data_IF_119816508976
#
_entry.id   IF_119816508976
#
_cell.length_a   1.000
_cell.length_b   1.000
_cell.length_c   1.000
_cell.angle_alpha   90.00
_cell.angle_beta   90.00
_cell.angle_gamma   90.00
#
_symmetry.space_group_name_H-M   'P 1'
#
loop_
_entity.id
_entity.type
_entity.pdbx_description
1 polymer ?
#
# COMPACT_ATOMS: atom_id res chain seq x y z
N UNK A 1 35.83 22.54 12.94
CA UNK A 1 35.40 21.46 11.61
C UNK A 1 33.99 20.86 11.59
N UNK A 2 32.97 22.00 11.65
CA UNK A 2 31.58 21.33 11.86
C UNK A 2 31.36 20.62 10.63
N UNK A 3 30.74 19.56 10.81
CA UNK A 3 29.72 18.54 10.04
C UNK A 3 28.58 19.12 9.43
N UNK A 4 28.03 18.60 8.59
CA UNK A 4 26.76 18.98 7.96
C UNK A 4 25.51 18.78 8.54
N UNK A 5 25.18 20.21 9.21
CA UNK A 5 23.92 19.64 10.46
C UNK A 5 22.60 19.89 9.47
N UNK A 6 22.11 19.64 10.71
CA UNK A 6 20.73 19.38 10.39
C UNK A 6 20.06 20.77 9.45
N UNK A 7 20.55 21.95 9.95
CA UNK A 7 20.32 23.06 8.99
C UNK A 7 20.78 23.15 7.32
N UNK A 8 21.92 22.75 7.29
CA UNK A 8 22.62 22.61 5.91
C UNK A 8 21.77 21.39 5.10
N UNK A 9 21.15 20.72 5.70
CA UNK A 9 20.71 19.04 5.09
C UNK A 9 19.18 19.98 4.97
N UNK A 10 18.43 20.55 5.75
CA UNK A 10 17.24 20.96 5.12
C UNK A 10 17.22 22.16 4.10
N UNK A 11 18.56 22.84 3.82
CA UNK A 11 18.98 23.88 2.84
C UNK A 11 18.81 23.33 1.42
N UNK A 12 19.65 22.44 1.65
CA UNK A 12 19.59 21.47 0.50
C UNK A 12 18.36 20.64 0.02
N UNK A 13 17.87 20.15 1.05
CA UNK A 13 16.27 19.66 0.60
C UNK A 13 15.55 20.57 0.32
N UNK A 14 15.14 21.70 0.75
CA UNK A 14 14.44 22.99 -0.28
C UNK A 14 14.57 23.04 -1.67
N UNK A 15 16.08 23.48 -1.83
CA UNK A 15 16.58 23.68 -3.38
C UNK A 15 16.56 22.85 -4.25
N UNK A 16 15.98 21.11 -3.92
CA UNK A 16 16.25 20.23 -4.20
C UNK A 16 14.63 19.75 -4.62
N UNK A 17 14.12 20.70 -3.25
CA UNK A 17 12.25 20.61 -3.65
C UNK A 17 11.74 21.93 -4.66
N UNK A 18 12.77 22.76 -5.09
CA UNK A 18 11.99 23.63 -5.65
C UNK A 18 12.59 23.03 -7.27
N UNK A 19 13.72 22.31 -7.76
CA UNK A 19 14.07 22.23 -8.86
C UNK A 19 13.29 20.84 -9.29
N UNK A 20 13.10 19.56 -8.50
CA UNK A 20 12.34 18.73 -9.07
C UNK A 20 10.49 18.87 -9.34
N UNK A 21 10.34 20.01 -7.80
CA UNK A 21 8.74 19.98 -7.85
C UNK A 21 8.48 19.31 -6.06
N UNK A 22 7.75 19.90 -5.28
CA UNK A 22 7.05 19.09 -4.15
C UNK A 22 6.56 17.71 -4.48
N UNK A 23 5.92 17.48 -5.57
CA UNK A 23 5.54 16.28 -6.01
C UNK A 23 6.21 15.22 -6.60
N UNK A 24 7.55 15.96 -6.47
CA UNK A 24 8.12 14.15 -7.48
C UNK A 24 9.45 13.67 -6.13
N UNK A 25 9.70 14.44 -5.63
CA UNK A 25 10.02 13.90 -3.83
C UNK A 25 9.58 12.66 -3.50
N UNK A 26 8.19 12.62 -2.96
CA UNK A 26 7.10 11.98 -2.40
C UNK A 26 6.94 10.61 -3.62
N UNK A 27 6.38 10.63 -4.49
CA UNK A 27 7.03 10.11 -5.16
C UNK A 27 7.68 8.65 -5.93
N UNK A 28 9.29 9.59 -6.20
CA UNK A 28 10.52 8.65 -6.48
C UNK A 28 10.42 8.03 -5.09
N UNK A 29 10.32 8.56 -3.31
CA UNK A 29 10.69 8.19 -2.29
C UNK A 29 9.34 6.83 -2.02
N UNK A 30 8.57 6.97 -2.34
CA UNK A 30 7.19 6.07 -2.47
C UNK A 30 8.07 4.56 -2.86
N UNK A 31 8.26 4.79 -3.88
CA UNK A 31 8.58 3.87 -5.37
C UNK A 31 9.70 3.24 -4.93
N UNK A 32 10.93 4.12 -4.50
CA UNK A 32 12.09 3.28 -3.69
C UNK A 32 11.95 2.62 -2.42
N UNK A 33 11.14 3.46 -1.70
CA UNK A 33 10.49 3.10 -0.28
C UNK A 33 10.36 1.42 -0.64
N UNK A 34 9.41 1.44 -1.46
CA UNK A 34 8.48 -0.32 -1.60
C UNK A 34 9.86 -1.00 -2.07
N UNK A 35 10.68 -0.76 -2.77
CA UNK A 35 11.76 -1.20 -3.12
C UNK A 35 12.91 -2.15 -2.59
N UNK A 36 12.68 -1.28 -1.80
CA UNK A 36 13.97 -1.48 -0.18
C UNK A 36 13.24 -1.80 0.84
N UNK A 37 11.90 -1.91 0.66
CA UNK A 37 11.10 -2.61 1.99
C UNK A 37 11.44 -4.18 1.26
N UNK A 38 10.84 -4.52 -0.23
CA UNK A 38 10.79 -5.79 -0.91
C UNK A 38 12.40 -6.24 -0.77
N UNK A 39 13.22 -5.43 -0.87
CA UNK A 39 14.81 -5.85 -0.95
C UNK A 39 15.08 -6.26 0.28
N UNK A 40 15.01 -5.42 1.71
CA UNK A 40 15.16 -5.79 2.86
C UNK A 40 14.02 -7.28 3.32
N UNK A 41 12.66 -7.32 3.24
CA UNK A 41 12.01 -8.96 2.90
C UNK A 41 12.99 -9.70 2.78
N UNK A 42 13.45 -9.86 1.55
CA UNK A 42 13.69 -10.90 0.62
C UNK A 42 15.03 -10.85 0.96
N UNK A 43 15.85 -10.25 1.65
CA UNK A 43 17.47 -10.58 2.40
C UNK A 43 17.13 -10.84 3.67
N UNK A 44 15.76 -10.88 4.70
CA UNK A 44 15.78 -11.11 5.65
C UNK A 44 14.66 -12.68 5.50
N UNK A 45 14.39 -13.17 4.73
CA UNK A 45 12.96 -14.08 4.69
C UNK A 45 13.94 -15.39 4.41
N UNK A 46 15.73 -15.31 4.20
CA UNK A 46 16.35 -16.32 4.96
C UNK A 46 16.36 -16.42 6.42
N UNK A 47 15.92 -15.57 7.17
CA UNK A 47 15.81 -15.32 8.06
C UNK A 47 14.61 -15.30 8.98
N UNK A 48 13.36 -15.81 8.55
CA UNK A 48 11.70 -15.89 8.69
C UNK A 48 11.26 -15.21 8.30
N UNK A 49 9.97 -15.98 7.76
CA UNK A 49 8.58 -15.58 7.19
C UNK A 49 7.74 -14.29 7.55
N UNK A 50 7.44 -13.15 7.02
CA UNK A 50 6.37 -12.33 7.37
C UNK A 50 5.68 -11.39 6.27
N UNK A 51 4.67 -12.17 6.28
CA UNK A 51 3.49 -11.57 5.50
C UNK A 51 3.08 -10.46 5.80
N UNK A 52 3.21 -8.91 4.88
CA UNK A 52 2.59 -7.52 5.55
C UNK A 52 2.04 -7.04 3.88
N UNK A 53 0.98 -7.73 3.31
CA UNK A 53 -0.09 -7.23 3.05
C UNK A 53 -0.90 -6.38 3.66
N UNK A 54 -1.39 -4.92 2.96
CA UNK A 54 -2.59 -3.98 3.63
C UNK A 54 -1.84 -2.68 4.26
N UNK A 55 -1.85 -1.45 3.15
CA UNK A 55 -2.51 -0.69 3.65
C UNK A 55 -2.67 0.75 2.51
N UNK A 56 -2.96 0.38 1.59
CA UNK A 56 -3.64 1.71 0.42
C UNK A 56 -4.61 1.64 -0.26
N UNK A 57 -5.68 0.59 0.51
CA UNK A 57 -6.79 0.62 -0.99
C UNK A 57 -7.80 1.28 -0.22
N UNK A 58 -8.11 2.32 -0.94
CA UNK A 58 -9.31 3.61 -0.75
C UNK A 58 -10.36 2.80 -0.10
N UNK A 59 -10.84 2.94 1.04
CA UNK A 59 -11.96 2.66 1.52
C UNK A 59 -13.30 3.29 0.55
N UNK A 60 -13.23 2.83 -0.37
CA UNK A 60 -15.07 2.83 -0.53
C UNK A 60 -16.22 1.55 -0.28
N UNK A 61 -16.48 1.64 1.27
CA UNK A 61 -17.36 0.58 1.44
C UNK A 61 -18.72 1.34 0.97
N UNK A 62 -19.74 0.21 1.24
CA UNK A 62 -20.39 -0.12 0.37
C UNK A 62 -20.34 -0.66 -1.22
N UNK A 63 -20.53 -1.90 -1.41
CA UNK A 63 -22.07 -3.11 -1.13
C UNK A 63 -21.75 -4.43 -1.06
N UNK A 64 -21.61 -4.66 0.12
CA UNK A 64 -22.16 -6.09 0.67
C UNK A 64 -23.27 -6.53 1.59
N UNK A 65 -23.86 -5.95 0.98
CA UNK A 65 -25.68 -6.24 1.93
C UNK A 65 -26.25 -7.87 0.98
N UNK A 66 -26.85 -8.35 1.84
CA UNK A 66 -27.62 -9.26 1.96
C UNK A 66 -27.33 -10.99 1.24
N UNK A 67 -26.66 -11.58 1.37
CA UNK A 67 -27.08 -13.26 0.91
C UNK A 67 -28.95 -13.91 1.72
N UNK A 68 -29.66 -13.17 0.49
CA UNK A 68 -30.86 -14.16 1.09
C UNK A 68 -30.86 -15.60 0.73
N UNK A 69 -30.63 -16.39 1.17
CA UNK A 69 -31.31 -17.33 1.18
C UNK A 69 -32.82 -17.63 1.28
N UNK A 70 -33.49 -17.81 0.01
CA UNK A 70 -34.84 -18.38 0.28
C UNK A 70 -35.33 -18.54 -1.46
N UNK A 71 -35.50 -19.66 -2.03
CA UNK A 71 -36.20 -20.49 -2.83
C UNK A 71 -36.20 -21.64 -2.74
N UNK A 72 -36.70 -22.52 -2.15
CA UNK A 72 -36.94 -23.75 -1.64
C UNK A 72 -38.13 -23.86 -2.85
N UNK A 73 -37.47 -23.69 -4.08
CA UNK A 73 -38.27 -24.15 -5.52
C UNK A 73 -39.35 -25.80 -5.13
N UNK A 74 -40.59 -25.55 -4.55
CA UNK A 74 -41.43 -26.40 -4.24
C UNK A 74 -41.54 -27.71 -5.45
N UNK A 75 -41.12 -28.70 -5.28
CA UNK A 75 -41.59 -29.95 -5.91
C UNK A 75 -42.94 -29.79 -5.94
N UNK A 76 -43.10 -29.94 -7.38
CA UNK A 76 -44.42 -30.14 -7.99
C UNK A 76 -44.51 -30.36 -9.19
N UNK A 77 -44.56 -31.76 -9.84
CA UNK A 77 -45.10 -32.34 -11.25
C UNK A 77 -45.17 -33.82 -10.57
N UNK A 78 -46.10 -34.81 -10.37
CA UNK A 78 -47.36 -35.22 -10.53
C UNK A 78 -47.27 -34.66 -12.09
N UNK A 79 -46.73 -36.08 -12.80
CA UNK A 79 -47.50 -36.49 -13.95
C UNK A 79 -46.86 -38.18 -14.41
N UNK A 80 -48.03 -38.77 -14.41
CA UNK A 80 -47.87 -40.22 -14.86
C UNK A 80 -47.14 -40.86 -15.43
#
# INVERSE_FOLDING_TARGET
MGGLGWQELTIILVIVIIIFGAGKLPEIGGALGKGIKEFKVNTNDEALDSTSTTVATSTKREDVEAPRVVERREVRADEI
#
